data_IF_047065486988
#
_entry.id   IF_047065486988
#
_cell.length_a   1.000
_cell.length_b   1.000
_cell.length_c   1.000
_cell.angle_alpha   90.00
_cell.angle_beta   90.00
_cell.angle_gamma   90.00
#
_symmetry.space_group_name_H-M   'P 1'
#
loop_
_entity.id
_entity.type
_entity.pdbx_description
1 polymer ?
#
# COMPACT_ATOMS: atom_id res chain seq x y z
N UNK A 1 -45.52 -28.79 -22.74
CA UNK A 1 -44.47 -28.73 -21.92
C UNK A 1 -43.08 -29.70 -22.33
N UNK A 2 -42.49 -29.59 -22.54
CA UNK A 2 -41.48 -28.43 -22.78
C UNK A 2 -40.39 -28.37 -23.37
N UNK A 3 -39.82 -27.38 -23.82
CA UNK A 3 -38.85 -26.88 -24.76
C UNK A 3 -38.80 -25.53 -24.79
N UNK A 4 -38.48 -25.09 -23.76
CA UNK A 4 -37.48 -23.78 -24.38
C UNK A 4 -37.02 -23.24 -22.67
N UNK A 5 -35.92 -24.07 -22.44
CA UNK A 5 -35.05 -23.04 -21.46
C UNK A 5 -33.84 -23.59 -21.17
N UNK A 6 -32.81 -24.20 -22.17
CA UNK A 6 -31.75 -24.50 -22.06
C UNK A 6 -30.06 -23.49 -22.88
N UNK A 7 -30.69 -22.41 -23.13
CA UNK A 7 -30.19 -21.50 -24.29
C UNK A 7 -29.72 -20.46 -23.45
N UNK A 8 -29.75 -19.94 -22.86
CA UNK A 8 -30.45 -18.25 -21.95
C UNK A 8 -28.74 -18.94 -20.28
N UNK A 9 -28.63 -19.35 -20.11
CA UNK A 9 -27.99 -20.03 -18.67
C UNK A 9 -26.36 -19.88 -19.15
N UNK A 10 -26.08 -20.05 -20.14
CA UNK A 10 -24.57 -20.45 -21.20
C UNK A 10 -24.38 -18.35 -21.36
N UNK A 11 -24.86 -17.90 -21.90
CA UNK A 11 -24.61 -16.42 -22.98
C UNK A 11 -24.77 -15.52 -21.06
N UNK A 12 -25.34 -16.06 -20.12
CA UNK A 12 -25.43 -15.08 -19.36
C UNK A 12 -23.99 -15.56 -18.21
N UNK A 13 -23.03 -16.85 -18.12
CA UNK A 13 -22.07 -16.98 -17.72
C UNK A 13 -20.98 -16.75 -18.52
N UNK A 14 -20.86 -16.72 -19.77
CA UNK A 14 -19.75 -16.13 -20.71
C UNK A 14 -19.74 -14.37 -20.99
N UNK A 15 -20.78 -13.96 -20.93
CA UNK A 15 -21.21 -12.62 -20.18
C UNK A 15 -20.28 -11.99 -18.89
N UNK A 16 -20.26 -13.17 -18.09
CA UNK A 16 -19.55 -12.63 -16.81
C UNK A 16 -17.80 -13.21 -16.85
N UNK A 17 -17.62 -13.35 -18.03
CA UNK A 17 -16.32 -13.74 -18.25
C UNK A 17 -15.59 -13.47 -19.92
N UNK A 18 -16.03 -12.02 -19.63
CA UNK A 18 -15.54 -11.80 -21.13
C UNK A 18 -14.56 -10.43 -20.14
N UNK A 19 -13.35 -11.06 -20.57
CA UNK A 19 -11.84 -10.11 -20.09
C UNK A 19 -12.14 -8.57 -21.13
N UNK A 20 -11.84 -7.94 -20.24
CA UNK A 20 -12.08 -6.53 -20.99
C UNK A 20 -10.12 -6.51 -21.48
N UNK A 21 -10.06 -6.08 -22.88
CA UNK A 21 -8.84 -5.84 -23.56
C UNK A 21 -8.67 -3.92 -22.96
N UNK A 22 -7.52 -4.37 -22.46
CA UNK A 22 -6.59 -3.29 -21.50
C UNK A 22 -5.76 -2.79 -22.48
N UNK A 23 -6.12 -1.12 -23.41
CA UNK A 23 -4.82 -0.35 -24.14
C UNK A 23 -4.53 0.04 -22.68
N UNK A 24 -2.67 -0.03 -23.17
CA UNK A 24 -2.37 0.72 -22.01
C UNK A 24 -0.92 1.23 -22.95
N UNK A 25 -1.32 2.99 -22.59
CA UNK A 25 -0.34 3.90 -23.17
C UNK A 25 0.71 4.68 -22.39
N UNK A 26 1.78 4.76 -22.38
CA UNK A 26 3.40 5.39 -21.59
C UNK A 26 3.13 6.59 -22.19
N UNK A 27 3.34 7.57 -21.74
CA UNK A 27 3.47 8.88 -22.50
C UNK A 27 4.32 9.71 -21.54
N UNK A 28 5.40 10.34 -22.26
CA UNK A 28 6.78 10.65 -21.66
C UNK A 28 5.96 12.38 -20.98
N UNK A 29 6.40 12.77 -20.21
CA UNK A 29 6.28 14.11 -19.46
C UNK A 29 6.71 15.55 -20.67
N UNK A 30 7.88 15.48 -21.33
CA UNK A 30 8.93 16.14 -22.01
C UNK A 30 8.22 15.99 -23.70
N UNK A 31 7.62 15.33 -23.93
CA UNK A 31 7.27 16.04 -25.26
C UNK A 31 6.12 17.48 -25.79
N UNK A 32 7.33 18.09 -25.50
CA UNK A 32 6.81 19.55 -25.53
C UNK A 32 7.57 20.02 -27.23
N UNK A 33 6.86 19.36 -27.95
CA UNK A 33 6.48 19.92 -29.48
C UNK A 33 5.17 19.58 -30.49
N UNK A 34 4.27 18.82 -29.59
CA UNK A 34 3.08 18.74 -30.15
C UNK A 34 2.29 18.27 -28.79
N UNK A 35 1.89 19.17 -27.76
CA UNK A 35 0.78 18.68 -27.14
C UNK A 35 -0.17 18.69 -27.90
N UNK A 36 -0.47 16.81 -28.24
CA UNK A 36 -1.21 16.30 -28.47
C UNK A 36 -1.96 15.83 -26.84
N UNK A 37 -2.69 17.55 -26.62
CA UNK A 37 -3.96 17.37 -25.53
C UNK A 37 -4.49 15.73 -25.92
N UNK A 38 -4.70 14.88 -25.00
CA UNK A 38 -5.42 13.83 -24.92
C UNK A 38 -6.57 14.29 -25.37
N UNK A 39 -6.89 14.69 -26.33
CA UNK A 39 -8.88 15.22 -26.35
C UNK A 39 -9.23 13.90 -26.41
N UNK A 40 -9.60 13.62 -25.76
CA UNK A 40 -10.75 12.40 -25.74
C UNK A 40 -11.73 12.95 -26.21
N UNK A 41 -12.48 12.18 -27.48
CA UNK A 41 -13.34 13.48 -28.34
C UNK A 41 -14.65 13.25 -27.20
N UNK A 42 -15.32 14.73 -26.69
CA UNK A 42 -16.24 14.32 -25.54
C UNK A 42 -17.50 13.34 -26.48
N UNK A 43 -17.27 12.65 -25.80
CA UNK A 43 -19.02 11.79 -25.73
C UNK A 43 -19.79 12.72 -25.70
N UNK A 44 -21.18 12.67 -26.50
CA UNK A 44 -22.35 13.76 -26.64
C UNK A 44 -22.71 14.01 -25.46
N UNK A 45 -22.44 15.45 -24.88
CA UNK A 45 -22.40 16.07 -24.32
C UNK A 45 -24.00 15.87 -23.45
N UNK A 46 -22.96 15.61 -22.16
CA UNK A 46 -24.16 14.26 -21.40
C UNK A 46 -25.57 16.12 -21.03
N UNK A 47 -26.80 15.47 -21.52
CA UNK A 47 -27.90 16.38 -21.43
C UNK A 47 -28.02 16.67 -20.01
N UNK A 48 -27.80 17.84 -20.02
CA UNK A 48 -27.67 18.81 -18.82
C UNK A 48 -29.42 18.82 -17.88
N UNK A 49 -29.27 17.32 -17.51
CA UNK A 49 -30.83 17.28 -16.43
C UNK A 49 -30.35 17.84 -15.80
N UNK A 50 -31.41 19.22 -15.11
CA UNK A 50 -31.06 20.05 -13.94
C UNK A 50 -31.17 18.44 -12.95
N UNK A 51 -30.47 19.30 -11.56
CA UNK A 51 -29.91 18.09 -10.93
C UNK A 51 -30.97 18.28 -9.61
N UNK A 52 -31.78 16.96 -9.91
CA UNK A 52 -33.01 17.25 -8.60
C UNK A 52 -31.83 16.32 -7.42
N UNK A 53 -31.76 17.66 -6.94
CA UNK A 53 -31.90 17.56 -4.93
C UNK A 53 -30.90 16.86 -4.03
N UNK A 54 -29.45 16.90 -4.74
CA UNK A 54 -28.46 16.62 -3.45
C UNK A 54 -27.22 17.43 -2.98
N UNK A 55 -27.56 18.58 -1.96
CA UNK A 55 -26.53 19.64 -2.10
C UNK A 55 -25.12 19.08 -1.23
N UNK A 56 -24.74 19.03 -2.25
CA UNK A 56 -22.80 19.29 -2.02
C UNK A 56 -22.70 20.37 -1.05
N UNK A 57 -21.83 20.45 0.48
CA UNK A 57 -21.37 21.30 1.37
C UNK A 57 -20.18 22.03 0.92
N UNK A 58 -19.17 21.01 -0.20
CA UNK A 58 -18.13 22.16 -0.37
C UNK A 58 -18.44 22.86 -1.72
N UNK A 59 -18.08 24.03 -1.43
CA UNK A 59 -18.69 24.95 -2.96
C UNK A 59 -17.56 24.95 -3.84
N UNK A 60 -16.46 24.28 -3.59
CA UNK A 60 -15.97 24.17 -5.17
C UNK A 60 -16.04 23.33 -5.65
N UNK A 61 -15.95 21.72 -4.90
CA UNK A 61 -16.69 20.86 -5.36
C UNK A 61 -18.04 21.10 -6.02
N UNK A 62 -19.22 21.76 -6.30
CA UNK A 62 -20.32 22.46 -5.90
C UNK A 62 -19.95 22.60 -7.83
N UNK A 63 -18.85 23.63 -7.60
CA UNK A 63 -18.83 24.77 -8.88
C UNK A 63 -18.22 23.50 -9.78
N UNK A 64 -16.77 22.72 -9.58
CA UNK A 64 -16.37 21.70 -10.76
C UNK A 64 -17.58 20.96 -11.20
N UNK A 65 -18.21 20.23 -10.31
CA UNK A 65 -19.40 19.81 -10.49
C UNK A 65 -20.48 20.36 -11.68
N UNK A 66 -20.66 21.30 -11.52
CA UNK A 66 -21.22 21.95 -12.81
C UNK A 66 -21.11 21.83 -14.49
N UNK A 67 -19.51 21.96 -14.44
CA UNK A 67 -18.98 21.58 -15.62
C UNK A 67 -18.45 20.08 -15.66
N UNK A 68 -19.34 18.94 -14.93
CA UNK A 68 -19.67 17.64 -15.11
C UNK A 68 -17.45 17.13 -14.49
N UNK A 69 -17.30 17.99 -13.77
CA UNK A 69 -16.35 17.74 -13.55
C UNK A 69 -16.25 17.12 -11.85
N UNK A 70 -16.01 15.87 -11.25
CA UNK A 70 -16.10 15.55 -9.83
C UNK A 70 -14.70 15.26 -8.83
N UNK A 71 -14.26 15.91 -8.13
CA UNK A 71 -13.36 15.98 -7.00
C UNK A 71 -13.95 14.57 -6.10
N UNK A 72 -12.39 13.40 -6.02
CA UNK A 72 -12.96 12.97 -4.31
C UNK A 72 -11.47 12.30 -4.07
N UNK A 73 -11.18 12.59 -2.58
CA UNK A 73 -10.42 12.47 -1.46
C UNK A 73 -10.17 12.21 -0.57
N UNK A 74 -9.67 11.62 0.90
CA UNK A 74 -10.08 11.20 2.25
C UNK A 74 -10.66 12.59 2.83
N UNK A 75 -10.16 13.56 2.42
CA UNK A 75 -10.86 14.95 3.31
C UNK A 75 -12.23 15.55 2.84
N UNK A 76 -12.81 14.92 2.35
CA UNK A 76 -14.24 15.33 1.49
C UNK A 76 -15.14 14.58 2.25
N UNK A 77 -15.77 15.59 3.12
CA UNK A 77 -17.16 15.22 3.84
C UNK A 77 -17.88 14.03 3.35
N UNK A 78 -18.11 12.69 4.05
CA UNK A 78 -18.88 11.60 3.81
C UNK A 78 -20.03 11.84 2.75
N UNK A 79 -20.59 12.52 3.08
CA UNK A 79 -22.11 12.64 1.86
C UNK A 79 -21.53 13.31 0.66
N UNK A 80 -20.66 14.11 0.73
CA UNK A 80 -20.07 14.72 -0.61
C UNK A 80 -19.50 13.67 -1.60
N UNK A 81 -18.64 12.49 -1.00
CA UNK A 81 -18.28 11.51 -1.47
C UNK A 81 -18.92 10.86 -1.77
N UNK A 82 -20.19 10.32 -1.18
CA UNK A 82 -21.45 9.33 -1.55
C UNK A 82 -21.80 9.74 -2.87
N UNK A 83 -22.24 11.84 -2.55
CA UNK A 83 -22.61 12.12 -4.03
C UNK A 83 -22.29 12.29 -5.15
N UNK A 84 -20.79 12.49 -5.42
CA UNK A 84 -19.82 12.69 -6.48
C UNK A 84 -19.96 10.81 -6.80
N UNK A 85 -19.88 9.73 -5.95
CA UNK A 85 -19.99 8.42 -6.87
C UNK A 85 -20.59 8.23 -7.22
N UNK A 86 -22.41 8.29 -6.51
CA UNK A 86 -23.44 8.60 -7.24
C UNK A 86 -23.71 9.30 -9.11
N UNK A 87 -22.99 10.44 -8.77
CA UNK A 87 -22.84 11.44 -9.92
C UNK A 87 -22.22 10.50 -11.09
N UNK A 88 -21.34 9.89 -10.32
CA UNK A 88 -19.75 9.49 -11.83
C UNK A 88 -20.83 8.41 -12.42
N UNK A 89 -21.38 7.07 -11.51
CA UNK A 89 -21.56 6.30 -12.00
C UNK A 89 -22.79 6.23 -12.82
N UNK A 90 -23.87 7.11 -12.11
CA UNK A 90 -25.14 7.34 -13.04
C UNK A 90 -24.84 8.61 -13.76
N UNK A 91 -23.41 8.67 -14.85
CA UNK A 91 -22.93 9.35 -15.71
C UNK A 91 -23.72 10.95 -16.05
N UNK A 92 -23.78 11.22 -14.65
CA UNK A 92 -24.21 12.59 -14.67
C UNK A 92 -22.67 13.32 -14.86
N UNK A 93 -21.57 13.33 -14.21
CA UNK A 93 -20.38 14.10 -14.78
C UNK A 93 -19.40 12.70 -15.15
N UNK A 94 -18.64 13.64 -16.11
CA UNK A 94 -17.77 12.45 -17.17
C UNK A 94 -16.17 12.55 -16.52
N UNK A 95 -16.03 13.43 -15.58
CA UNK A 95 -14.39 12.95 -15.21
C UNK A 95 -14.41 13.01 -13.90
N UNK A 96 -13.57 12.38 -12.92
CA UNK A 96 -13.63 12.24 -11.85
C UNK A 96 -12.15 12.25 -11.33
N UNK A 97 -11.56 13.23 -10.57
CA UNK A 97 -10.24 13.27 -10.50
C UNK A 97 -10.12 12.68 -8.93
N UNK A 98 -9.25 12.29 -8.74
CA UNK A 98 -8.97 11.05 -7.35
C UNK A 98 -7.91 11.36 -7.00
N UNK A 99 -7.27 10.57 -5.59
CA UNK A 99 -6.26 10.87 -5.21
C UNK A 99 -5.54 9.14 -5.51
N UNK A 100 -4.27 8.84 -5.07
CA UNK A 100 -3.86 7.47 -5.62
C UNK A 100 -4.48 6.52 -4.25
N UNK A 101 -4.54 7.15 -2.91
CA UNK A 101 -5.01 6.00 -2.04
C UNK A 101 -6.47 5.11 -2.30
N UNK A 102 -7.00 6.33 -3.03
CA UNK A 102 -8.46 5.73 -3.25
C UNK A 102 -8.52 4.56 -4.62
N UNK A 103 -7.59 3.70 -4.64
CA UNK A 103 -7.29 3.08 -5.58
C UNK A 103 -8.13 1.61 -4.91
N UNK A 104 -7.73 1.44 -3.98
CA UNK A 104 -7.75 0.01 -2.87
C UNK A 104 -9.49 0.28 -2.66
N UNK A 105 -9.84 1.71 -1.96
CA UNK A 105 -10.73 1.53 -1.48
C UNK A 105 -12.63 1.73 -2.18
N UNK A 106 -12.48 2.45 -3.39
CA UNK A 106 -13.19 2.87 -4.46
C UNK A 106 -13.63 2.09 -5.39
N UNK A 107 -14.42 1.05 -5.48
CA UNK A 107 -14.82 0.33 -6.62
C UNK A 107 -15.70 1.65 -7.82
N UNK A 108 -15.46 1.59 -8.76
CA UNK A 108 -15.43 3.27 -9.64
C UNK A 108 -14.82 2.43 -10.64
N UNK A 109 -15.01 1.91 -11.54
CA UNK A 109 -14.60 1.87 -12.90
C UNK A 109 -15.16 2.65 -13.99
N UNK A 110 -13.87 3.39 -15.11
CA UNK A 110 -14.13 4.16 -15.53
C UNK A 110 -13.63 3.31 -16.92
N UNK A 111 -14.17 4.30 -17.91
CA UNK A 111 -13.15 3.40 -19.42
C UNK A 111 -11.93 3.98 -19.81
N UNK A 112 -11.64 4.98 -19.46
CA UNK A 112 -10.34 5.66 -19.44
C UNK A 112 -10.16 5.82 -18.42
N UNK A 113 -8.68 5.18 -17.40
CA UNK A 113 -8.05 5.72 -16.34
C UNK A 113 -6.82 6.73 -17.16
N UNK A 114 -6.22 7.88 -15.68
CA UNK A 114 -5.02 8.48 -16.40
C UNK A 114 -4.64 9.06 -14.71
N UNK A 115 -3.27 8.05 -15.58
CA UNK A 115 -2.36 7.97 -14.07
C UNK A 115 -1.27 9.67 -14.20
N UNK A 116 -1.84 10.86 -13.66
CA UNK A 116 -0.94 11.63 -13.88
C UNK A 116 0.50 11.75 -12.80
N UNK A 117 1.15 11.20 -13.23
CA UNK A 117 2.36 11.64 -12.07
C UNK A 117 2.57 10.30 -11.62
N UNK A 118 3.60 10.09 -11.54
CA UNK A 118 3.97 8.10 -10.73
C UNK A 118 5.14 8.46 -9.09
N UNK A 119 4.85 9.54 -8.75
CA UNK A 119 5.92 9.93 -7.56
C UNK A 119 4.86 10.94 -7.04
N UNK A 120 4.84 10.54 -5.60
CA UNK A 120 4.42 11.29 -4.42
C UNK A 120 5.95 12.23 -3.73
N UNK A 121 5.54 13.15 -2.99
CA UNK A 121 6.04 14.12 -2.28
C UNK A 121 6.61 12.94 -0.47
N UNK A 122 7.74 12.12 -0.27
CA UNK A 122 7.65 11.59 1.01
C UNK A 122 8.26 12.82 1.94
N UNK A 123 7.44 12.76 2.98
CA UNK A 123 7.86 14.09 4.15
C UNK A 123 9.27 13.40 4.94
N UNK A 124 9.69 12.32 5.03
CA UNK A 124 10.27 11.96 5.90
C UNK A 124 12.08 11.80 5.27
N UNK A 125 11.80 11.68 3.65
CA UNK A 125 12.92 11.89 3.03
C UNK A 125 13.28 12.92 2.67
N UNK A 126 11.99 14.16 2.28
CA UNK A 126 12.15 15.29 2.04
C UNK A 126 12.28 14.95 0.27
N UNK A 127 11.85 14.17 -0.22
CA UNK A 127 12.09 14.18 -1.75
C UNK A 127 10.60 13.20 -2.60
N UNK A 128 10.72 13.82 -3.89
CA UNK A 128 9.56 12.41 -4.32
C UNK A 128 10.51 11.04 -4.44
N UNK A 129 9.29 10.22 -4.31
CA UNK A 129 9.61 8.97 -4.19
C UNK A 129 8.65 8.19 -5.57
N UNK A 130 8.75 6.98 -6.14
CA UNK A 130 8.12 6.52 -6.69
C UNK A 130 6.80 5.98 -6.32
N UNK A 131 5.82 6.10 -6.42
CA UNK A 131 4.72 5.26 -6.19
C UNK A 131 5.08 3.75 -6.45
N UNK A 132 4.41 2.91 -5.83
CA UNK A 132 4.73 1.32 -5.53
C UNK A 132 3.86 0.87 -7.11
N UNK A 133 4.43 0.09 -7.65
CA UNK A 133 3.85 -0.31 -8.40
C UNK A 133 2.97 -0.97 -8.59
N UNK A 134 2.55 -1.63 -7.66
CA UNK A 134 0.91 -2.60 -7.09
C UNK A 134 0.32 -1.61 -7.16
N UNK A 135 0.60 -0.11 -6.41
CA UNK A 135 -0.70 0.87 -6.67
C UNK A 135 -0.68 1.52 -8.06
N UNK A 136 0.13 1.33 -8.78
CA UNK A 136 0.33 2.29 -10.52
C UNK A 136 -0.85 0.87 -10.97
N UNK A 137 -0.62 -0.58 -10.43
CA UNK A 137 -1.42 -1.60 -11.64
C UNK A 137 -2.84 -1.55 -10.95
N UNK A 138 -3.13 -1.31 -9.58
CA UNK A 138 -4.13 -1.34 -9.18
C UNK A 138 -5.38 0.22 -9.36
N UNK A 139 -4.64 1.51 -9.62
CA UNK A 139 -5.71 2.58 -10.67
C UNK A 139 -5.88 1.90 -11.95
N UNK A 140 -4.67 1.56 -12.71
CA UNK A 140 -4.97 0.48 -14.22
C UNK A 140 -5.91 -0.64 -14.04
N UNK A 141 -6.01 -1.05 -13.07
CA UNK A 141 -7.22 -2.15 -12.38
C UNK A 141 -8.67 -1.62 -12.68
N UNK A 142 -8.66 -0.19 -12.72
CA UNK A 142 -9.98 0.38 -12.45
C UNK A 142 -10.28 0.90 -14.37
N UNK A 143 -9.46 0.99 -14.74
CA UNK A 143 -10.00 1.03 -16.48
C UNK A 143 -10.76 -0.19 -17.19
N UNK A 144 -11.80 -0.23 -18.15
CA UNK A 144 -13.09 -0.43 -18.01
C UNK A 144 -13.96 -1.07 -17.74
N UNK A 145 -15.15 -0.46 -17.84
CA UNK A 145 -16.11 -1.13 -17.05
C UNK A 145 -16.57 -2.61 -17.50
N UNK A 146 -16.42 -3.62 -16.28
CA UNK A 146 -16.78 -4.98 -17.17
C UNK A 146 -18.49 -4.63 -17.40
N UNK A 147 -19.38 -5.65 -18.39
CA UNK A 147 -20.74 -5.63 -18.91
C UNK A 147 -20.89 -4.38 -20.17
N UNK A 148 -20.02 -3.17 -19.91
CA UNK A 148 -20.66 -1.80 -20.68
C UNK A 148 -19.64 -1.82 -21.89
N UNK A 149 -17.87 -2.28 -21.61
CA UNK A 149 -16.99 -1.25 -22.30
C UNK A 149 -16.26 -2.90 -22.90
N UNK A 150 -16.34 -2.92 -24.16
CA UNK A 150 -15.05 -4.11 -24.54
C UNK A 150 -13.43 -3.63 -24.66
N UNK A 151 -13.39 -2.45 -24.17
CA UNK A 151 -12.10 -2.07 -24.26
C UNK A 151 -11.68 -1.27 -23.28
N UNK A 152 -10.54 -1.40 -22.34
CA UNK A 152 -10.48 -0.33 -21.36
C UNK A 152 -9.29 0.54 -21.98
N UNK A 153 -8.75 1.88 -21.25
CA UNK A 153 -7.67 2.57 -21.77
C UNK A 153 -7.24 3.05 -20.51
N UNK A 154 -6.14 2.61 -19.99
CA UNK A 154 -5.24 2.89 -18.94
C UNK A 154 -3.95 3.82 -19.83
N UNK A 155 -4.09 5.37 -19.12
CA UNK A 155 -2.89 6.33 -19.83
C UNK A 155 -1.81 6.66 -18.19
N UNK A 156 -0.74 6.19 -18.76
CA UNK A 156 0.29 6.70 -17.47
C UNK A 156 1.29 7.36 -17.87
N UNK A 157 1.13 9.25 -17.21
CA UNK A 157 2.29 9.96 -17.51
C UNK A 157 2.97 10.13 -16.90
N UNK A 158 4.20 9.64 -17.04
CA UNK A 158 5.63 9.27 -16.90
C UNK A 158 6.92 10.20 -17.40
N UNK A 159 7.96 10.53 -16.19
CA UNK A 159 9.10 10.72 -16.76
C UNK A 159 9.65 10.01 -17.78
N UNK A 160 10.29 10.71 -18.84
CA UNK A 160 10.66 9.43 -20.37
C UNK A 160 11.77 8.34 -19.83
N UNK A 161 12.76 8.70 -19.05
CA UNK A 161 13.73 7.48 -18.22
C UNK A 161 12.89 6.31 -17.39
N UNK A 162 11.85 6.67 -16.73
CA UNK A 162 11.00 5.71 -16.43
C UNK A 162 9.80 4.47 -17.09
N UNK A 163 9.95 5.07 -18.73
CA UNK A 163 9.02 4.50 -19.25
C UNK A 163 9.08 3.47 -19.66
N UNK A 164 10.68 2.54 -19.58
CA UNK A 164 10.71 1.33 -20.17
C UNK A 164 10.69 0.52 -18.68
N UNK A 165 10.89 0.61 -17.61
CA UNK A 165 10.51 0.36 -16.13
C UNK A 165 8.79 0.02 -16.39
N UNK A 166 8.21 1.46 -16.54
CA UNK A 166 6.87 0.65 -16.67
C UNK A 166 6.14 -0.22 -17.40
N UNK A 167 6.66 0.16 -18.78
CA UNK A 167 6.36 -0.97 -20.15
C UNK A 167 6.67 -2.32 -19.43
N UNK A 168 8.22 -2.77 -18.85
CA UNK A 168 8.44 -4.19 -18.42
C UNK A 168 7.52 -4.26 -17.25
N UNK A 169 6.77 -3.96 -16.01
CA UNK A 169 6.44 -4.17 -14.93
C UNK A 169 5.02 -4.79 -15.31
N UNK A 170 4.68 -4.13 -16.49
CA UNK A 170 2.95 -4.77 -17.08
C UNK A 170 3.02 -5.77 -17.93
N UNK A 171 4.38 -6.38 -18.61
CA UNK A 171 4.31 -7.77 -19.38
C UNK A 171 4.95 -8.81 -18.30
N UNK A 172 5.58 -8.39 -17.45
CA UNK A 172 6.59 -9.28 -16.67
C UNK A 172 5.92 -9.01 -15.16
N UNK A 173 5.53 -10.41 -14.60
CA UNK A 173 5.16 -9.98 -13.53
C UNK A 173 6.36 -9.62 -12.20
N UNK A 174 5.91 -8.45 -10.98
CA UNK A 174 6.76 -7.76 -10.71
C UNK A 174 7.69 -9.18 -9.41
N UNK A 175 8.51 -9.02 -9.37
CA UNK A 175 9.37 -10.47 -8.64
C UNK A 175 8.89 -9.57 -6.84
N UNK A 176 8.65 -10.52 -6.32
CA UNK A 176 7.91 -10.25 -4.57
C UNK A 176 9.08 -10.91 -3.94
N UNK A 177 9.96 -10.06 -3.42
CA UNK A 177 10.67 -10.23 -2.46
C UNK A 177 10.21 -10.66 -0.82
N UNK A 178 10.78 -11.04 0.14
CA UNK A 178 10.11 -10.97 1.59
C UNK A 178 10.66 -10.07 2.17
N UNK A 179 10.15 -8.76 2.97
CA UNK A 179 10.42 -7.83 3.94
C UNK A 179 10.54 -8.79 5.01
N UNK A 180 10.79 -9.93 5.74
CA UNK A 180 10.45 -10.34 7.13
C UNK A 180 11.62 -9.81 7.85
N UNK A 181 13.32 -9.44 7.41
CA UNK A 181 14.35 -9.42 7.94
C UNK A 181 14.19 -7.80 8.71
N UNK A 182 13.38 -7.01 8.05
CA UNK A 182 12.95 -5.33 8.87
C UNK A 182 12.47 -5.49 9.98
N UNK A 183 11.09 -6.37 10.20
CA UNK A 183 10.47 -6.94 11.26
C UNK A 183 10.60 -7.98 12.01
N UNK A 184 11.87 -8.15 11.66
CA UNK A 184 12.18 -10.19 12.67
C UNK A 184 12.34 -10.16 13.83
N UNK A 185 12.91 -9.10 14.56
CA UNK A 185 12.64 -8.86 15.97
C UNK A 185 10.53 -9.06 17.08
N UNK A 186 10.32 -8.03 15.99
CA UNK A 186 9.10 -8.31 16.58
C UNK A 186 8.22 -9.44 16.22
N UNK A 187 8.71 -10.41 14.86
CA UNK A 187 8.05 -11.54 14.97
C UNK A 187 8.40 -12.90 15.83
N UNK A 188 9.63 -12.61 15.95
CA UNK A 188 10.61 -14.18 17.27
C UNK A 188 9.99 -13.51 18.27
N UNK A 189 9.84 -12.25 19.49
CA UNK A 189 9.51 -11.64 20.13
C UNK A 189 7.68 -12.58 20.31
N UNK A 190 6.99 -12.30 19.31
CA UNK A 190 5.76 -13.00 19.50
C UNK A 190 5.52 -14.53 19.39
N UNK A 191 6.70 -14.97 18.97
CA UNK A 191 6.85 -16.60 18.71
C UNK A 191 7.10 -17.58 19.86
N UNK A 192 8.00 -16.85 20.85
CA UNK A 192 8.75 -17.04 21.83
C UNK A 192 7.50 -16.28 23.61
N UNK A 193 6.83 -15.57 23.07
CA UNK A 193 5.56 -15.19 24.12
C UNK A 193 4.69 -16.54 23.67
N UNK A 194 4.52 -16.99 22.11
CA UNK A 194 3.56 -18.23 22.43
C UNK A 194 4.13 -19.53 22.81
N UNK A 195 4.93 -19.36 22.82
CA UNK A 195 5.83 -20.77 23.70
C UNK A 195 6.20 -21.27 22.18
N UNK A 196 6.34 -21.17 20.95
CA UNK A 196 6.92 -21.81 20.08
C UNK A 196 8.33 -21.89 20.25
N UNK A 197 8.85 -20.53 20.50
CA UNK A 197 10.04 -20.50 20.48
C UNK A 197 11.24 -20.10 21.58
N UNK A 198 11.72 -21.87 21.97
CA UNK A 198 12.21 -21.58 23.56
C UNK A 198 13.73 -21.55 23.31
N UNK A 199 14.22 -21.59 22.18
CA UNK A 199 15.89 -22.03 21.88
C UNK A 199 16.25 -21.06 20.78
N UNK A 200 17.47 -21.04 20.60
CA UNK A 200 17.77 -20.51 19.30
C UNK A 200 17.94 -21.18 18.41
N UNK A 201 17.63 -22.43 18.33
CA UNK A 201 17.27 -23.51 17.64
C UNK A 201 16.47 -23.29 17.21
N UNK A 202 14.80 -23.23 17.89
CA UNK A 202 14.01 -23.11 17.59
C UNK A 202 13.80 -21.92 16.28
N UNK A 203 14.52 -20.92 16.58
CA UNK A 203 14.65 -19.47 15.88
C UNK A 203 15.10 -19.86 14.31
N UNK A 204 16.00 -20.50 14.29
CA UNK A 204 16.33 -21.20 13.10
C UNK A 204 15.21 -22.04 12.26
N UNK A 205 14.75 -22.56 12.58
CA UNK A 205 13.78 -23.84 12.44
C UNK A 205 12.55 -22.74 11.87
N UNK A 206 11.88 -22.10 12.49
CA UNK A 206 11.08 -21.19 12.50
C UNK A 206 11.26 -20.21 11.26
N UNK A 207 12.42 -19.56 11.55
CA UNK A 207 13.52 -18.74 10.05
C UNK A 207 12.86 -19.90 8.60
N UNK A 208 13.44 -21.45 8.84
CA UNK A 208 13.13 -22.34 7.26
C UNK A 208 11.86 -22.21 7.00
N UNK A 209 10.86 -22.28 8.16
CA UNK A 209 9.37 -22.27 7.52
C UNK A 209 8.92 -20.87 6.64
N UNK A 210 9.63 -19.55 6.37
CA UNK A 210 9.44 -18.30 6.14
C UNK A 210 9.19 -18.49 4.81
N UNK A 211 8.57 -17.18 4.23
CA UNK A 211 8.81 -17.17 2.91
C UNK A 211 10.34 -16.46 2.49
N UNK A 212 10.64 -16.17 3.39
CA UNK A 212 12.21 -15.23 3.36
C UNK A 212 13.12 -16.55 3.09
N UNK A 213 13.01 -17.61 3.44
CA UNK A 213 13.87 -18.77 3.51
C UNK A 213 13.63 -19.00 1.94
N UNK A 214 12.59 -19.59 1.71
CA UNK A 214 12.27 -20.25 -0.08
C UNK A 214 12.80 -18.59 -0.86
N UNK A 215 13.05 -17.95 -0.83
CA UNK A 215 12.98 -16.83 -1.75
C UNK A 215 14.80 -16.56 -1.72
N UNK A 216 15.55 -16.52 -0.45
CA UNK A 216 16.89 -16.45 0.09
C UNK A 216 17.71 -17.61 -0.99
N UNK A 217 17.21 -18.61 -1.90
CA UNK A 217 17.50 -19.56 -2.42
C UNK A 217 17.51 -19.48 -4.28
N UNK A 218 16.44 -18.59 -4.45
CA UNK A 218 15.76 -18.19 -5.33
C UNK A 218 16.83 -16.40 -6.08
N UNK A 219 17.06 -16.02 -5.09
CA UNK A 219 17.73 -14.59 -4.85
C UNK A 219 18.23 -14.20 -4.13
N UNK A 220 19.87 -14.80 -4.06
CA UNK A 220 20.56 -14.72 -2.74
C UNK A 220 21.10 -13.66 -2.66
N UNK A 221 21.12 -12.27 -3.52
CA UNK A 221 22.13 -11.47 -3.63
C UNK A 221 21.26 -10.33 -3.37
N UNK A 222 19.89 -10.22 -3.55
CA UNK A 222 18.74 -9.19 -2.92
C UNK A 222 19.24 -9.41 -1.23
N UNK A 223 19.09 -10.67 -0.57
CA UNK A 223 19.71 -10.69 0.73
C UNK A 223 20.79 -10.39 1.42
N UNK A 224 21.56 -10.15 0.28
CA UNK A 224 23.10 -9.73 0.75
C UNK A 224 23.84 -11.30 1.09
N UNK A 225 23.55 -12.33 0.09
CA UNK A 225 24.40 -13.85 0.03
C UNK A 225 24.77 -13.59 -0.86
N UNK A 226 26.39 -13.86 -1.26
CA UNK A 226 26.84 -14.42 -2.54
C UNK A 226 26.71 -15.72 -3.09
N UNK A 227 27.28 -16.69 -2.10
CA UNK A 227 26.68 -18.01 -2.41
C UNK A 227 26.24 -18.89 -1.43
N UNK A 228 24.98 -19.28 -2.12
CA UNK A 228 23.92 -20.53 -2.28
C UNK A 228 24.80 -21.82 -1.39
N UNK A 229 25.67 -22.03 -0.47
CA UNK A 229 25.78 -23.28 -0.08
C UNK A 229 24.90 -23.56 1.75
N UNK A 230 25.21 -24.62 1.98
CA UNK A 230 24.58 -24.95 3.47
C UNK A 230 25.73 -24.26 4.51
N UNK A 231 26.60 -24.21 4.43
CA UNK A 231 27.55 -23.22 5.28
C UNK A 231 27.39 -22.14 5.44
N UNK A 232 27.14 -21.12 4.50
CA UNK A 232 26.91 -19.61 4.42
C UNK A 232 25.59 -19.51 4.57
N UNK A 233 24.04 -20.08 4.58
CA UNK A 233 22.89 -20.20 4.52
C UNK A 233 22.93 -20.07 5.99
N UNK A 234 23.74 -21.26 6.66
CA UNK A 234 23.36 -21.26 8.27
C UNK A 234 23.97 -20.09 8.77
N UNK A 235 25.31 -19.75 8.04
CA UNK A 235 25.73 -18.48 9.24
C UNK A 235 24.88 -17.31 8.68
N UNK A 236 24.42 -16.93 8.08
CA UNK A 236 23.43 -16.02 7.08
C UNK A 236 22.21 -16.06 8.31
N UNK A 237 21.67 -17.04 8.45
CA UNK A 237 20.58 -17.11 9.47
C UNK A 237 20.92 -17.35 10.95
N UNK A 238 21.89 -17.66 11.05
CA UNK A 238 22.38 -17.28 12.87
C UNK A 238 23.02 -16.25 13.01
N UNK A 239 23.36 -15.62 12.29
CA UNK A 239 23.89 -13.95 12.26
C UNK A 239 22.86 -13.21 12.25
N UNK A 240 21.38 -13.53 11.29
CA UNK A 240 20.21 -12.40 11.57
C UNK A 240 19.19 -13.03 12.92
N UNK A 241 19.36 -13.81 12.99
CA UNK A 241 18.78 -14.62 14.39
C UNK A 241 19.35 -14.25 15.62
N UNK A 242 20.83 -14.23 15.71
CA UNK A 242 21.21 -13.61 16.72
C UNK A 242 21.58 -11.97 16.69
N UNK A 243 21.78 -11.00 15.95
CA UNK A 243 21.13 -9.82 15.40
C UNK A 243 20.11 -9.58 15.88
N UNK A 244 18.71 -10.15 15.78
CA UNK A 244 17.12 -10.49 16.30
C UNK A 244 17.32 -10.58 17.78
N UNK A 245 17.44 -11.46 18.02
CA UNK A 245 17.73 -11.49 19.92
C UNK A 245 17.63 -10.88 20.71
N UNK A 246 19.52 -10.15 20.03
CA UNK A 246 20.39 -8.91 20.45
C UNK A 246 19.59 -7.68 21.14
N UNK A 247 18.70 -7.38 19.41
CA UNK A 247 18.11 -6.16 19.41
C UNK A 247 17.02 -6.66 20.72
N UNK A 248 16.04 -7.58 21.08
CA UNK A 248 14.84 -7.69 21.67
C UNK A 248 15.78 -8.15 23.55
N UNK A 249 16.79 -8.70 23.62
CA UNK A 249 17.71 -8.19 24.69
C UNK A 249 18.07 -7.24 25.27
N UNK A 250 18.41 -6.50 24.28
CA UNK A 250 18.42 -4.27 24.90
C UNK A 250 17.16 -4.14 24.90
N UNK A 251 15.96 -4.21 24.25
CA UNK A 251 14.91 -3.19 25.01
C UNK A 251 14.37 -4.44 25.78
N UNK A 252 14.76 -5.31 26.13
CA UNK A 252 14.25 -5.86 27.84
C UNK A 252 13.15 -6.87 27.26
N UNK A 253 12.69 -6.87 26.12
CA UNK A 253 11.48 -8.05 25.62
C UNK A 253 11.40 -9.49 25.78
N UNK A 254 13.20 -9.87 25.89
CA UNK A 254 13.05 -11.26 26.23
C UNK A 254 14.95 -11.21 27.26
N UNK A 255 14.62 -12.46 27.68
CA UNK A 255 16.12 -12.61 28.52
C UNK A 255 17.05 -14.31 27.90
N UNK A 256 17.94 -14.01 27.88
CA UNK A 256 18.65 -15.56 27.65
C UNK A 256 19.35 -15.84 28.89
N UNK A 257 18.77 -17.40 28.85
CA UNK A 257 19.38 -17.90 29.97
C UNK A 257 20.69 -18.16 30.47
N UNK A 258 21.45 -18.24 31.42
CA UNK A 258 22.90 -18.49 31.85
C UNK A 258 23.34 -19.41 30.79
N UNK A 259 22.48 -20.44 30.21
CA UNK A 259 23.07 -21.44 29.69
C UNK A 259 23.36 -20.78 28.14
N UNK A 260 22.97 -19.77 27.49
CA UNK A 260 23.14 -19.13 26.45
C UNK A 260 22.22 -19.74 25.29
N UNK A 261 21.20 -20.52 25.74
CA UNK A 261 20.45 -21.63 25.20
C UNK A 261 18.75 -21.12 25.09
N UNK A 262 18.63 -21.09 26.26
CA UNK A 262 17.19 -20.68 26.53
C UNK A 262 17.08 -19.18 26.32
N UNK A 263 15.67 -18.94 25.88
CA UNK A 263 15.15 -18.02 25.70
C UNK A 263 13.71 -17.53 25.90
N UNK A 264 13.56 -17.00 27.51
CA UNK A 264 12.45 -16.54 28.17
C UNK A 264 11.69 -15.13 27.57
N UNK A 265 10.18 -15.38 27.87
CA UNK A 265 10.16 -13.74 27.29
C UNK A 265 9.62 -13.17 28.73
N UNK A 266 9.82 -11.95 28.48
CA UNK A 266 10.00 -10.97 29.61
C UNK A 266 8.47 -9.88 29.25
N UNK A 267 8.18 -9.50 31.03
CA UNK A 267 6.77 -8.33 30.80
C UNK A 267 6.67 -8.20 29.88
N UNK A 268 7.63 -6.85 29.35
CA UNK A 268 8.07 -5.77 28.31
C UNK A 268 7.76 -6.90 27.19
N UNK A 269 8.07 -7.97 26.59
CA UNK A 269 8.03 -8.99 25.73
C UNK A 269 6.64 -9.36 25.35
N UNK A 270 5.59 -9.50 26.64
CA UNK A 270 4.52 -9.91 26.39
C UNK A 270 3.76 -8.65 26.38
N UNK A 271 3.82 -7.68 26.82
CA UNK A 271 3.33 -6.16 26.13
C UNK A 271 3.52 -5.96 24.81
N UNK A 272 4.67 -6.27 24.41
CA UNK A 272 5.16 -5.97 22.77
C UNK A 272 4.19 -6.61 21.76
N UNK A 273 3.88 -8.06 22.42
CA UNK A 273 3.42 -9.06 21.68
C UNK A 273 1.85 -9.05 21.72
N UNK A 274 0.94 -8.89 22.90
CA UNK A 274 -0.45 -8.53 22.83
C UNK A 274 -0.78 -7.48 22.62
N UNK A 275 -0.37 -6.29 22.46
CA UNK A 275 -0.91 -4.94 21.72
C UNK A 275 0.14 -4.90 20.50
N UNK A 276 0.85 -5.50 20.54
CA UNK A 276 1.16 -4.92 18.88
C UNK A 276 2.08 -4.02 18.59
N UNK A 277 2.69 -3.96 19.15
CA UNK A 277 3.70 -2.81 19.25
C UNK A 277 5.45 -3.05 19.50
N UNK A 278 5.97 -2.27 18.78
CA UNK A 278 7.42 -2.56 18.23
C UNK A 278 8.34 -2.45 19.28
N UNK A 279 9.35 -3.56 19.49
CA UNK A 279 10.31 -3.96 20.23
C UNK A 279 10.79 -2.20 20.54
N UNK A 280 11.07 -1.36 19.68
CA UNK A 280 11.64 -0.24 20.14
C UNK A 280 10.96 0.55 20.94
N UNK A 281 9.26 0.58 20.51
CA UNK A 281 8.57 1.12 21.41
C UNK A 281 8.81 0.89 23.49
N UNK A 282 8.27 -0.72 23.29
CA UNK A 282 8.73 -0.78 24.72
C UNK A 282 9.69 -0.72 25.15
N UNK A 283 11.15 -0.60 24.80
CA UNK A 283 12.42 -0.22 24.94
C UNK A 283 12.17 1.28 25.49
N UNK A 284 11.73 2.25 24.52
CA UNK A 284 11.03 3.45 24.76
C UNK A 284 10.79 3.53 26.04
N UNK A 285 9.67 3.06 26.08
CA UNK A 285 9.19 3.12 27.57
C UNK A 285 9.61 2.91 28.75
N UNK A 286 10.13 1.70 28.92
CA UNK A 286 11.25 1.31 29.94
C UNK A 286 12.30 2.47 29.95
N UNK A 287 12.87 3.04 29.18
CA UNK A 287 13.94 3.89 29.58
C UNK A 287 13.16 5.55 29.79
N UNK A 288 12.11 5.53 29.28
CA UNK A 288 11.51 6.99 29.61
C UNK A 288 10.34 7.08 30.52
N UNK A 289 9.73 6.17 30.84
CA UNK A 289 8.72 6.00 32.31
C UNK A 289 9.26 6.04 33.46
N UNK A 290 8.38 7.07 34.17
CA UNK A 290 8.75 6.83 35.60
C UNK A 290 7.81 7.27 36.43
N UNK A 291 7.37 6.87 37.87
CA UNK A 291 6.36 6.92 38.73
C UNK A 291 6.36 8.77 39.14
N UNK A 292 7.15 9.24 38.74
CA UNK A 292 7.10 10.86 38.48
C UNK A 292 6.70 11.62 37.39
N UNK A 293 6.35 10.47 36.06
CA UNK A 293 6.34 11.48 35.11
C UNK A 293 4.97 12.27 34.81
N UNK A 294 5.08 13.30 34.45
CA UNK A 294 3.45 14.14 34.67
C UNK A 294 3.12 14.00 33.19
N UNK A 295 1.58 14.95 33.11
CA UNK A 295 1.11 14.74 31.68
C UNK A 295 1.55 14.82 30.67
N UNK A 296 2.59 15.82 30.83
CA UNK A 296 3.27 16.79 29.96
C UNK A 296 4.09 15.62 28.90
N UNK A 297 4.96 15.00 29.57
CA UNK A 297 5.90 14.03 29.91
C UNK A 297 5.33 12.85 29.18
N UNK A 298 4.57 12.43 29.42
CA UNK A 298 3.35 11.12 29.09
C UNK A 298 3.19 11.32 27.62
N UNK A 299 2.21 12.33 27.16
CA UNK A 299 2.02 12.83 25.99
C UNK A 299 3.36 13.11 24.93
N UNK A 300 4.50 13.34 25.72
CA UNK A 300 6.01 13.60 24.78
C UNK A 300 6.68 11.87 24.53
N UNK A 301 6.10 11.12 24.98
CA UNK A 301 6.77 9.53 25.01
C UNK A 301 5.60 9.06 24.26
N UNK A 302 4.07 9.35 24.20
CA UNK A 302 3.46 8.85 23.45
C UNK A 302 3.70 9.54 21.79
N UNK A 303 4.37 10.57 21.85
CA UNK A 303 4.43 11.36 20.30
C UNK A 303 5.84 10.78 19.74
N UNK A 304 6.68 10.34 20.71
CA UNK A 304 8.14 9.69 20.66
C UNK A 304 8.05 8.09 20.00
N UNK A 305 6.71 7.73 19.97
CA UNK A 305 6.77 6.01 19.86
C UNK A 305 7.41 5.39 17.99
N UNK A 306 7.73 4.38 18.26
CA UNK A 306 8.23 4.34 16.60
C UNK A 306 7.05 3.69 15.53
N UNK A 307 5.99 3.66 16.05
CA UNK A 307 4.82 3.72 15.34
C UNK A 307 3.99 4.83 14.59
N UNK A 308 4.54 6.48 15.43
CA UNK A 308 3.95 7.04 14.29
C UNK A 308 5.39 8.21 13.80
N UNK A 309 6.21 7.22 13.68
CA UNK A 309 7.52 7.30 12.34
C UNK A 309 7.17 7.39 11.27
N UNK A 310 5.71 6.78 10.96
CA UNK A 310 5.31 6.39 9.75
C UNK A 310 4.11 7.82 9.29
N UNK A 311 3.96 8.63 10.12
CA UNK A 311 3.12 9.86 9.84
C UNK A 311 4.22 10.83 9.09
N UNK A 312 3.53 10.99 7.89
CA UNK A 312 3.90 11.99 7.10
C UNK A 312 3.82 13.54 7.40
N UNK A 313 4.80 14.07 7.30
CA UNK A 313 4.29 15.72 7.74
C UNK A 313 4.73 16.58 5.87
N UNK A 314 2.95 16.75 5.51
CA UNK A 314 3.34 17.26 4.28
C UNK A 314 3.95 18.53 4.19
N UNK A 315 4.09 18.85 3.23
CA UNK A 315 4.78 20.18 2.56
C UNK A 315 3.45 21.51 2.94
N UNK A 316 4.26 22.34 3.69
CA UNK A 316 3.82 23.44 4.15
C UNK A 316 3.24 22.73 6.07
N UNK A 317 3.18 21.70 5.85
CA UNK A 317 2.75 21.68 7.40
C UNK A 317 3.37 21.67 8.20
N UNK A 318 4.93 22.00 8.64
CA UNK A 318 5.84 22.45 8.86
C UNK A 318 5.44 24.15 9.21
N UNK A 319 5.26 24.93 8.10
CA UNK A 319 4.82 26.37 8.53
C UNK A 319 3.69 26.24 9.16
N UNK A 320 2.02 25.79 9.69
CA UNK A 320 1.00 25.53 9.94
C UNK A 320 1.32 25.34 11.73
N UNK A 321 2.48 24.23 11.65
CA UNK A 321 2.34 23.62 13.11
C UNK A 321 3.64 24.24 13.69
N UNK A 322 4.49 24.97 13.43
CA UNK A 322 5.12 26.02 13.76
C UNK A 322 4.75 27.20 15.16
#
# INVERSE_FOLDING_TARGET
MSDADHSDSSEAQDIKRRKIEKKIEIVPSSSGSDEELIIVEPSPKPRQKKNSGKRLEDLNLKHTCSFGIGVYHAGLADKDRRTIKELFVNHKIQILITTSNLAWGVNVPAHLVIIKGTEYYDSKTKRYIDIPITDVLQMMGRAGRPQYDTQGVAVILVHDIKKDFYKKCLIEPFPVESALLKVLPENLNAEVVAGTISSKQDCLDYMTGTYMFRRLYKNPTYYCLDVVNPENVNKFLSRIVEKALLDLETTSCISIGEDNQTINTTVLGRIASDYYLSHLTVGLFNDKLSSNSSQQDLLKILSDVHEYAELPVRDNEDEQNA
#
